data_IF_615809742680
#
_entry.id   IF_615809742680
#
_cell.length_a   1.000
_cell.length_b   1.000
_cell.length_c   1.000
_cell.angle_alpha   90.00
_cell.angle_beta   90.00
_cell.angle_gamma   90.00
#
_symmetry.space_group_name_H-M   'P 1'
#
loop_
_entity.id
_entity.type
_entity.pdbx_description
1 polymer ?
#
# COMPACT_ATOMS: atom_id res chain seq x y z
N UNK A 1 -5.76 30.51 -0.32
CA UNK A 1 -6.62 29.83 0.51
C UNK A 1 -7.75 28.72 -0.12
N UNK A 2 -7.39 27.81 -0.30
CA UNK A 2 -8.73 26.92 -1.40
C UNK A 2 -9.81 26.72 -0.72
N UNK A 3 -10.65 27.34 -0.99
CA UNK A 3 -12.18 27.49 -0.72
C UNK A 3 -13.03 25.86 -1.18
N UNK A 4 -13.70 25.83 0.22
CA UNK A 4 -14.49 24.55 -0.14
C UNK A 4 -15.31 24.51 -0.80
N UNK A 5 -15.56 23.93 -2.36
CA UNK A 5 -16.30 23.24 -3.11
C UNK A 5 -16.73 22.40 -3.49
N UNK A 6 -18.09 21.78 -3.89
CA UNK A 6 -18.10 20.76 -3.96
C UNK A 6 -17.81 19.90 -4.79
N UNK A 7 -16.92 20.24 -6.15
CA UNK A 7 -16.21 19.66 -6.79
C UNK A 7 -14.86 19.56 -5.82
N UNK A 8 -14.07 20.27 -5.16
CA UNK A 8 -13.08 19.61 -4.32
C UNK A 8 -13.33 18.65 -3.70
N UNK A 9 -14.62 18.58 -2.93
CA UNK A 9 -15.07 17.71 -1.90
C UNK A 9 -14.80 16.22 -2.48
N UNK A 10 -15.68 16.38 -4.39
CA UNK A 10 -15.86 14.67 -4.61
C UNK A 10 -14.39 14.67 -5.52
N UNK A 11 -13.08 15.22 -5.73
CA UNK A 11 -12.06 14.88 -6.20
C UNK A 11 -11.29 14.55 -4.84
N UNK A 12 -11.77 15.21 -3.85
CA UNK A 12 -10.90 14.32 -2.31
C UNK A 12 -11.64 12.71 -1.99
N UNK A 13 -12.93 12.75 -2.26
CA UNK A 13 -13.43 11.54 -2.05
C UNK A 13 -12.70 10.62 -2.92
N UNK A 14 -12.78 10.51 -4.02
CA UNK A 14 -12.40 10.13 -5.40
C UNK A 14 -10.96 9.73 -5.31
N UNK A 15 -9.74 10.70 -4.59
CA UNK A 15 -8.38 10.79 -4.82
C UNK A 15 -8.63 9.67 -3.22
N UNK A 16 -9.16 9.84 -2.06
CA UNK A 16 -8.97 8.34 -1.02
C UNK A 16 -9.53 7.06 -1.68
N UNK A 17 -10.68 7.24 -2.21
CA UNK A 17 -11.49 5.84 -2.38
C UNK A 17 -10.40 5.11 -3.39
N UNK A 18 -9.25 6.12 -4.07
CA UNK A 18 -8.39 4.84 -5.27
C UNK A 18 -6.94 4.47 -4.15
N UNK A 19 -6.48 5.55 -3.06
CA UNK A 19 -5.77 4.71 -2.34
C UNK A 19 -5.80 3.36 -1.49
N UNK A 20 -7.02 2.96 -1.49
CA UNK A 20 -7.64 2.03 -0.77
C UNK A 20 -7.50 0.63 -1.71
N UNK A 21 -7.27 -0.52 -0.77
CA UNK A 21 -6.87 -1.65 -1.98
C UNK A 21 -8.32 -1.94 -3.12
N UNK A 22 -7.70 -2.00 -4.41
CA UNK A 22 -8.30 -2.27 -5.24
C UNK A 22 -9.68 -3.61 -4.73
N UNK A 23 -10.64 -3.93 -5.46
CA UNK A 23 -11.80 -4.55 -4.94
C UNK A 23 -12.48 -4.82 -6.03
N UNK A 24 -12.68 -6.18 -6.29
CA UNK A 24 -14.00 -6.54 -7.26
C UNK A 24 -14.94 -6.36 -7.03
N UNK A 25 -15.68 -5.69 -8.45
CA UNK A 25 -16.99 -4.56 -8.00
C UNK A 25 -18.68 -5.61 -7.69
N UNK A 26 -18.32 -7.16 -7.90
CA UNK A 26 -19.07 -7.94 -7.42
C UNK A 26 -18.72 -8.29 -6.07
N UNK A 27 -18.02 -7.94 -5.29
CA UNK A 27 -18.00 -8.42 -3.71
C UNK A 27 -18.37 -7.14 -3.00
N UNK A 28 -19.63 -8.18 -2.41
CA UNK A 28 -20.59 -7.53 -1.56
C UNK A 28 -20.29 -8.43 -0.36
N UNK A 29 -20.02 -7.62 0.94
CA UNK A 29 -20.30 -6.48 1.23
C UNK A 29 -19.36 -5.39 1.26
N UNK A 30 -19.39 -4.28 0.79
CA UNK A 30 -18.29 -3.31 1.06
C UNK A 30 -17.14 -3.69 2.36
N UNK A 31 -15.96 -3.57 2.44
CA UNK A 31 -15.33 -3.34 4.01
C UNK A 31 -15.97 -2.23 4.78
N UNK A 32 -16.17 -2.50 6.17
CA UNK A 32 -16.45 -1.47 7.09
C UNK A 32 -15.33 -0.12 7.04
N UNK A 33 -14.51 -0.37 6.16
CA UNK A 33 -13.28 1.04 6.15
C UNK A 33 -14.05 1.85 4.87
N UNK A 34 -14.87 1.60 3.78
CA UNK A 34 -15.18 2.59 2.67
C UNK A 34 -16.57 2.35 2.89
N UNK A 35 -17.47 2.23 4.40
CA UNK A 35 -18.34 2.56 4.82
C UNK A 35 -18.18 3.60 5.64
N UNK A 36 -17.57 3.57 6.39
CA UNK A 36 -16.88 4.88 7.58
C UNK A 36 -16.48 6.03 6.46
N UNK A 37 -15.32 5.96 5.21
CA UNK A 37 -15.27 7.25 4.40
C UNK A 37 -16.30 7.62 3.50
N UNK A 38 -17.48 6.57 3.42
CA UNK A 38 -18.91 6.81 2.57
C UNK A 38 -19.63 8.05 3.60
N UNK A 39 -19.78 7.31 4.84
CA UNK A 39 -21.07 7.84 5.86
C UNK A 39 -20.22 9.37 6.26
N UNK A 40 -18.69 9.38 6.68
CA UNK A 40 -18.22 10.99 6.41
C UNK A 40 -18.60 12.04 5.57
N UNK A 41 -18.49 11.51 4.15
CA UNK A 41 -18.51 12.31 3.11
C UNK A 41 -20.18 12.83 2.92
N UNK A 42 -21.13 11.67 3.25
CA UNK A 42 -22.49 12.07 3.10
C UNK A 42 -23.28 12.00 3.96
N UNK A 43 -22.61 12.93 4.99
CA UNK A 43 -22.84 13.29 6.21
C UNK A 43 -23.48 14.87 6.01
N UNK A 44 -24.75 15.21 6.14
CA UNK A 44 -25.37 16.36 5.80
C UNK A 44 -24.80 17.84 6.95
N UNK A 45 -23.99 17.63 7.73
CA UNK A 45 -23.24 18.63 8.23
C UNK A 45 -22.35 19.01 7.15
N UNK A 46 -22.01 20.41 7.35
CA UNK A 46 -21.19 21.33 6.82
C UNK A 46 -19.31 20.94 7.14
N UNK A 47 -18.60 20.62 6.29
CA UNK A 47 -17.51 19.77 6.34
C UNK A 47 -16.75 21.29 7.47
N UNK A 48 -15.83 21.12 7.63
CA UNK A 48 -14.75 22.07 8.62
C UNK A 48 -13.69 22.29 7.37
N UNK A 49 -13.49 23.55 7.69
CA UNK A 49 -12.14 23.51 7.19
C UNK A 49 -10.79 22.70 7.37
N UNK A 50 -10.68 22.50 8.72
CA UNK A 50 -10.15 21.52 9.40
C UNK A 50 -9.95 19.87 9.00
N UNK A 51 -11.16 19.42 8.79
CA UNK A 51 -11.82 17.96 7.93
C UNK A 51 -11.20 18.31 6.74
N UNK A 52 -11.75 19.02 6.35
CA UNK A 52 -10.92 19.03 4.92
C UNK A 52 -9.38 18.57 4.52
N UNK A 53 -8.58 19.80 5.34
CA UNK A 53 -7.41 19.77 5.36
C UNK A 53 -6.51 18.27 5.80
N UNK A 54 -7.36 17.53 7.21
CA UNK A 54 -7.19 16.43 7.57
C UNK A 54 -7.01 15.23 6.48
N UNK A 55 -8.28 15.18 5.68
CA UNK A 55 -8.55 14.67 4.57
C UNK A 55 -7.30 14.78 3.56
N UNK A 56 -7.19 15.08 3.15
CA UNK A 56 -6.18 15.67 2.33
C UNK A 56 -4.66 15.01 2.52
N UNK A 57 -4.35 15.72 4.53
CA UNK A 57 -2.96 15.19 4.26
C UNK A 57 -3.35 13.33 4.68
N UNK A 58 -4.12 12.94 4.60
CA UNK A 58 -4.26 11.25 4.92
C UNK A 58 -4.28 10.89 3.56
N UNK A 59 -5.03 11.54 2.54
CA UNK A 59 -4.65 11.04 1.29
C UNK A 59 -3.11 11.00 0.45
N UNK A 60 -2.33 12.23 1.13
CA UNK A 60 -1.40 12.76 1.11
C UNK A 60 -0.38 11.20 1.49
N UNK A 61 -0.74 11.08 2.54
CA UNK A 61 0.14 10.03 3.85
C UNK A 61 0.12 8.50 3.01
N UNK A 62 -1.17 8.22 2.73
CA UNK A 62 -1.32 6.71 2.02
C UNK A 62 -0.16 6.97 0.58
N UNK A 63 -0.74 8.36 -0.58
CA UNK A 63 0.57 7.48 -1.66
C UNK A 63 1.54 7.61 -1.36
N UNK A 64 2.59 8.37 -0.15
CA UNK A 64 3.72 8.02 0.19
C UNK A 64 3.83 6.78 1.05
N UNK A 65 2.79 6.42 1.52
CA UNK A 65 3.15 4.89 2.32
C UNK A 65 3.26 4.31 1.43
N UNK A 66 2.70 4.05 0.02
CA UNK A 66 2.72 2.92 -1.29
C UNK A 66 3.93 3.41 -1.47
N UNK A 67 4.64 4.52 -2.34
CA UNK A 67 5.40 4.82 -2.76
C UNK A 67 6.72 4.18 -1.83
N UNK A 68 6.60 4.54 -0.47
CA UNK A 68 7.93 3.73 0.60
C UNK A 68 8.21 2.73 0.60
N UNK A 69 6.77 1.74 0.66
CA UNK A 69 6.91 0.21 0.41
C UNK A 69 7.21 -0.47 -0.86
N UNK A 70 6.79 0.33 -1.82
CA UNK A 70 8.28 0.45 -3.30
C UNK A 70 9.49 0.69 -3.24
N UNK A 71 9.82 1.04 -2.33
CA UNK A 71 11.37 1.47 -2.22
C UNK A 71 11.87 0.55 -1.32
N UNK A 72 11.24 -0.04 -0.38
CA UNK A 72 11.78 -1.14 0.74
C UNK A 72 11.71 -2.18 -0.24
N UNK A 73 10.77 -2.82 -0.94
CA UNK A 73 11.28 -4.48 -1.66
C UNK A 73 12.12 -4.19 -3.01
N UNK A 74 12.31 -2.35 -3.19
CA UNK A 74 13.36 -2.59 -4.24
C UNK A 74 14.66 -2.77 -3.74
N UNK A 75 15.15 -1.64 -2.52
CA UNK A 75 16.39 -1.79 -2.21
C UNK A 75 16.57 -2.73 -1.28
N UNK A 76 15.94 -3.32 -0.82
CA UNK A 76 15.77 -4.53 0.11
C UNK A 76 14.99 -5.80 0.05
N UNK A 77 15.61 -6.57 -1.01
CA UNK A 77 15.62 -7.91 -1.91
C UNK A 77 15.49 -9.00 -0.95
N UNK A 78 15.85 -8.77 0.08
CA UNK A 78 16.45 -10.06 1.25
C UNK A 78 15.67 -9.69 2.65
N UNK A 79 14.97 -8.50 2.53
CA UNK A 79 14.20 -8.00 4.03
C UNK A 79 13.06 -9.46 4.12
N UNK A 80 12.62 -10.40 3.66
CA UNK A 80 11.82 -11.78 4.00
C UNK A 80 12.99 -12.88 3.86
N UNK A 81 13.84 -13.10 3.58
CA UNK A 81 14.62 -13.98 3.28
C UNK A 81 15.54 -14.55 4.98
N UNK A 82 15.01 -15.67 5.26
CA UNK A 82 14.89 -16.34 6.83
C UNK A 82 16.75 -16.63 6.45
N UNK A 83 17.40 -16.93 7.35
CA UNK A 83 18.62 -17.06 7.72
C UNK A 83 18.92 -18.59 7.44
N UNK A 84 18.77 -19.31 7.21
CA UNK A 84 18.79 -20.54 7.00
C UNK A 84 18.87 -20.46 5.44
N UNK A 85 18.18 -19.53 4.83
CA UNK A 85 18.05 -19.64 3.36
C UNK A 85 19.40 -18.72 2.40
N UNK A 86 19.75 -17.64 3.49
CA UNK A 86 21.11 -16.87 3.41
C UNK A 86 22.01 -17.34 3.46
N UNK A 87 22.29 -18.41 3.89
CA UNK A 87 23.44 -19.07 4.53
C UNK A 87 23.45 -20.07 3.85
N UNK A 88 22.31 -20.87 3.07
CA UNK A 88 22.47 -21.92 1.68
C UNK A 88 22.89 -20.92 0.28
N UNK A 89 22.07 -19.80 0.10
CA UNK A 89 22.71 -19.17 -0.97
C UNK A 89 23.84 -18.72 -0.84
N UNK A 90 24.73 -18.15 0.19
CA UNK A 90 25.56 -17.75 0.58
C UNK A 90 26.91 -19.17 -0.18
N UNK A 91 26.63 -20.03 0.51
CA UNK A 91 27.25 -21.29 0.64
C UNK A 91 26.82 -21.74 -0.95
N UNK A 92 25.99 -21.68 -1.64
CA UNK A 92 26.32 -22.31 -3.06
C UNK A 92 26.90 -21.01 -3.53
N UNK A 93 26.67 -20.04 -3.37
CA UNK A 93 27.78 -19.06 -4.21
C UNK A 93 29.11 -19.09 -4.08
N UNK A 94 29.32 -19.61 -3.10
CA UNK A 94 31.02 -19.65 -2.99
C UNK A 94 31.04 -21.07 -2.74
N UNK A 95 30.54 -21.91 -3.66
CA UNK A 95 30.85 -23.19 -3.87
C UNK A 95 31.01 -24.49 -3.31
N UNK A 96 30.25 -23.99 -1.64
CA UNK A 96 30.42 -24.92 -0.92
C UNK A 96 29.29 -25.48 -0.40
N UNK A 97 28.26 -25.19 -1.20
CA UNK A 97 26.52 -26.14 -1.35
C UNK A 97 26.37 -26.16 -2.60
N UNK A 98 27.34 -27.39 -3.30
CA UNK A 98 27.29 -27.89 -5.10
C UNK A 98 25.52 -28.18 -5.56
N UNK A 99 25.23 -27.49 -6.29
CA UNK A 99 24.16 -28.05 -6.62
C UNK A 99 23.76 -30.01 -6.97
N UNK A 100 22.53 -30.39 -6.73
CA UNK A 100 23.02 -32.11 -6.89
C UNK A 100 23.32 -32.49 -8.68
N UNK A 101 22.48 -31.46 -9.77
CA UNK A 101 23.41 -31.72 -11.43
C UNK A 101 24.58 -31.66 -11.33
N UNK A 102 25.36 -31.02 -10.43
CA UNK A 102 26.76 -31.58 -10.43
C UNK A 102 27.43 -31.97 -9.61
N UNK A 103 26.73 -33.04 -8.95
CA UNK A 103 27.18 -34.04 -7.95
C UNK A 103 26.96 -34.87 -8.54
N UNK A 104 26.19 -35.62 -9.91
CA UNK A 104 25.88 -36.43 -10.32
C UNK A 104 26.99 -37.08 -11.27
N UNK A 105 27.41 -36.03 -11.99
CA UNK A 105 28.83 -36.12 -12.76
C UNK A 105 30.27 -36.48 -12.70
N UNK A 106 30.32 -36.55 -11.13
CA UNK A 106 31.81 -37.01 -10.54
C UNK A 106 32.08 -38.35 -10.15
#
# INVERSE_FOLDING_TARGET
MTSITPYRLRTLYRHLLRELPPRSILASPRTPLHNRVREQFSSSQTPSESAVAHAEQAAAYFRHQAQYVTLIERYNPGMGMDEEERVRLTARRVGMDLPEEFRSKL
#
